data_IF_503740678862
#
_entry.id   IF_503740678862
#
_cell.length_a   1.000
_cell.length_b   1.000
_cell.length_c   1.000
_cell.angle_alpha   90.00
_cell.angle_beta   90.00
_cell.angle_gamma   90.00
#
_symmetry.space_group_name_H-M   'P 1'
#
loop_
_entity.id
_entity.type
_entity.pdbx_description
1 polymer ?
#
# COMPACT_ATOMS: atom_id res chain seq x y z
N UNK A 1 -0.58 10.45 -16.49
CA UNK A 1 0.38 10.02 -16.97
C UNK A 1 0.87 8.63 -17.27
N UNK A 2 1.29 9.08 -19.05
CA UNK A 2 1.09 8.04 -20.36
C UNK A 2 2.99 7.63 -20.26
N UNK A 3 3.21 6.24 -20.35
CA UNK A 3 4.28 5.78 -20.72
C UNK A 3 4.00 4.68 -21.50
N UNK A 4 5.57 4.22 -22.03
CA UNK A 4 5.69 2.77 -22.57
C UNK A 4 6.98 2.30 -21.97
N UNK A 5 6.62 1.06 -21.89
CA UNK A 5 7.60 -0.15 -20.78
C UNK A 5 8.59 -0.19 -21.95
N UNK A 6 9.43 -0.55 -21.58
CA UNK A 6 10.78 -1.49 -22.12
C UNK A 6 11.77 -2.25 -21.56
N UNK A 7 11.95 -3.12 -21.55
CA UNK A 7 12.94 -4.44 -21.27
C UNK A 7 14.20 -4.83 -22.39
N UNK A 8 15.05 -5.43 -22.20
CA UNK A 8 15.99 -5.54 -23.04
C UNK A 8 15.35 -6.76 -24.35
N UNK A 9 14.30 -7.37 -23.84
CA UNK A 9 13.74 -8.16 -25.31
C UNK A 9 13.09 -7.39 -25.99
N UNK A 10 13.06 -6.08 -25.34
CA UNK A 10 12.10 -4.86 -26.34
C UNK A 10 10.56 -4.03 -25.79
N UNK A 11 9.24 -4.04 -26.13
CA UNK A 11 8.40 -3.67 -25.17
C UNK A 11 7.43 -4.62 -25.03
N UNK A 12 7.33 -4.63 -23.83
CA UNK A 12 6.81 -5.65 -23.12
C UNK A 12 5.04 -5.53 -22.99
N UNK A 13 3.97 -5.93 -22.90
CA UNK A 13 2.63 -5.10 -22.03
C UNK A 13 2.93 -5.12 -20.89
N UNK A 14 2.42 -3.32 -21.05
CA UNK A 14 1.62 -3.12 -19.53
C UNK A 14 0.66 -3.34 -18.63
N UNK A 15 1.23 -3.73 -17.33
CA UNK A 15 -0.08 -4.08 -16.81
C UNK A 15 -1.43 -3.43 -16.17
N UNK A 16 -1.08 -2.07 -16.97
CA UNK A 16 -1.76 -0.40 -16.34
C UNK A 16 -1.80 -0.23 -18.52
N UNK A 17 -1.94 -1.03 -18.77
CA UNK A 17 -2.67 -0.59 -20.28
C UNK A 17 -4.29 -0.20 -20.30
N UNK A 18 -4.01 0.51 -20.84
CA UNK A 18 -5.77 1.66 -20.78
C UNK A 18 -6.41 1.35 -22.39
N UNK A 19 -5.81 1.03 -23.31
CA UNK A 19 -6.38 0.29 -24.63
C UNK A 19 -5.79 -0.75 -25.35
N UNK A 20 -6.28 -1.90 -25.30
CA UNK A 20 -6.61 -2.98 -25.93
C UNK A 20 -6.10 -3.14 -26.98
N UNK A 21 -5.70 -1.95 -28.04
CA UNK A 21 -5.18 -1.90 -29.38
C UNK A 21 -4.04 -1.18 -29.33
N UNK A 22 -3.35 -0.88 -27.99
CA UNK A 22 -1.63 -0.60 -27.74
C UNK A 22 -1.34 -1.14 -26.32
N UNK A 23 -1.32 -2.71 -26.11
CA UNK A 23 -1.15 -3.15 -24.81
C UNK A 23 0.45 -2.78 -24.31
N UNK A 24 1.14 -2.34 -25.09
CA UNK A 24 2.71 -1.39 -24.65
C UNK A 24 2.68 -0.29 -24.45
N UNK A 25 1.23 0.35 -23.57
CA UNK A 25 1.01 1.74 -23.13
C UNK A 25 0.55 1.84 -21.98
N UNK A 26 1.24 2.36 -21.01
CA UNK A 26 0.67 2.43 -19.75
C UNK A 26 0.04 3.61 -19.33
N UNK A 27 -0.78 3.69 -18.55
CA UNK A 27 -1.26 5.28 -17.70
C UNK A 27 -1.55 4.93 -16.24
N UNK A 28 -0.63 5.61 -15.54
CA UNK A 28 -1.25 5.88 -13.94
C UNK A 28 -2.09 7.63 -13.78
N UNK A 29 -2.46 7.60 -12.81
CA UNK A 29 -2.80 8.91 -12.45
C UNK A 29 -2.32 9.51 -11.87
N UNK A 30 -1.62 10.85 -12.35
CA UNK A 30 -0.63 12.00 -12.07
C UNK A 30 -0.16 11.96 -10.08
N UNK A 31 -1.62 11.93 -10.10
CA UNK A 31 -1.64 12.11 -8.43
C UNK A 31 -1.54 10.55 -7.58
N UNK A 32 -0.99 9.86 -8.35
CA UNK A 32 -0.01 8.30 -7.81
C UNK A 32 0.88 8.68 -7.77
N UNK A 33 2.21 9.59 -8.30
CA UNK A 33 3.10 10.06 -8.33
C UNK A 33 3.64 11.08 -7.43
N UNK A 34 4.19 10.64 -6.52
CA UNK A 34 4.22 11.44 -4.80
C UNK A 34 5.03 12.77 -5.30
N UNK A 35 4.83 13.86 -4.20
CA UNK A 35 5.69 15.12 -3.98
C UNK A 35 7.35 14.82 -3.73
N UNK A 36 8.52 15.20 -4.02
CA UNK A 36 8.14 16.43 -5.09
C UNK A 36 8.39 15.74 -6.38
N UNK A 37 7.57 15.76 -7.08
CA UNK A 37 6.97 15.29 -8.42
C UNK A 37 8.36 15.73 -9.41
N UNK A 38 9.67 14.42 -9.60
CA UNK A 38 10.87 14.47 -9.97
C UNK A 38 10.90 13.11 -10.67
N UNK A 39 11.41 12.94 -11.65
CA UNK A 39 11.97 11.92 -12.44
C UNK A 39 12.12 10.57 -11.43
N UNK A 40 13.13 10.68 -10.41
CA UNK A 40 12.75 9.55 -9.21
C UNK A 40 11.86 9.25 -8.68
N UNK A 41 10.67 9.66 -8.64
CA UNK A 41 9.13 9.56 -7.91
C UNK A 41 8.47 8.80 -9.01
N UNK A 42 8.73 9.21 -9.86
CA UNK A 42 8.25 8.73 -10.90
C UNK A 42 8.70 7.37 -11.82
N UNK A 43 9.99 7.42 -11.61
CA UNK A 43 10.70 5.96 -11.88
C UNK A 43 9.66 4.95 -10.78
N UNK A 44 10.00 5.61 -9.67
CA UNK A 44 9.82 4.70 -8.41
C UNK A 44 7.83 4.10 -8.01
N UNK A 45 7.32 5.04 -9.07
CA UNK A 45 5.52 4.75 -9.02
C UNK A 45 5.79 3.65 -10.31
N UNK A 46 6.09 4.12 -11.49
CA UNK A 46 6.23 2.78 -12.85
C UNK A 46 7.02 2.00 -12.41
N UNK A 47 7.94 1.73 -12.15
CA UNK A 47 8.49 0.22 -11.34
C UNK A 47 7.37 -0.15 -10.32
N UNK A 48 6.96 0.14 -9.36
CA UNK A 48 6.22 -0.78 -8.80
C UNK A 48 4.73 -1.23 -9.04
N UNK A 49 4.02 -0.66 -10.29
CA UNK A 49 2.96 -0.30 -10.72
C UNK A 49 3.31 -1.60 -11.91
N UNK A 50 4.45 -1.85 -12.13
CA UNK A 50 4.85 -2.83 -13.48
C UNK A 50 5.20 -4.06 -12.64
N UNK A 51 5.38 -3.91 -11.41
CA UNK A 51 6.24 -4.86 -10.96
C UNK A 51 7.46 -5.25 -11.36
N UNK A 52 8.38 -4.18 -11.70
CA UNK A 52 9.39 -4.19 -12.58
C UNK A 52 10.38 -4.06 -11.31
N UNK A 53 11.49 -4.63 -10.86
CA UNK A 53 12.68 -3.75 -10.06
C UNK A 53 12.36 -2.93 -8.89
N UNK A 54 11.91 -3.53 -7.28
CA UNK A 54 11.23 -3.28 -6.31
C UNK A 54 12.58 -2.17 -6.05
N UNK A 55 13.68 -2.01 -6.45
CA UNK A 55 14.71 -0.81 -5.90
C UNK A 55 14.42 0.23 -6.77
N UNK A 56 14.46 0.04 -8.06
CA UNK A 56 14.44 1.22 -9.13
C UNK A 56 15.75 1.43 -9.48
N UNK A 57 16.63 0.79 -9.25
CA UNK A 57 18.56 1.55 -9.51
C UNK A 57 18.82 1.08 -11.14
N UNK A 58 18.04 0.04 -11.22
CA UNK A 58 18.26 -0.16 -13.40
C UNK A 58 17.42 0.29 -14.01
N UNK A 59 16.68 1.68 -13.46
CA UNK A 59 15.47 2.11 -14.68
C UNK A 59 15.75 3.39 -14.86
N UNK A 60 15.49 3.46 -16.11
CA UNK A 60 16.18 4.73 -17.04
C UNK A 60 14.24 5.36 -17.33
N UNK A 61 14.11 6.66 -17.12
CA UNK A 61 12.94 7.68 -17.94
C UNK A 61 13.38 8.35 -18.97
N UNK A 62 13.25 8.26 -19.85
CA UNK A 62 13.18 8.92 -21.27
C UNK A 62 12.14 10.61 -21.65
N UNK A 63 12.33 11.18 -21.75
CA UNK A 63 10.92 11.95 -22.47
C UNK A 63 10.27 11.86 -23.50
N UNK A 64 10.40 10.76 -24.38
CA UNK A 64 9.98 10.43 -25.41
C UNK A 64 10.82 9.21 -26.31
N UNK A 65 9.33 8.22 -26.53
CA UNK A 65 9.56 7.56 -27.56
C UNK A 65 10.37 7.25 -29.10
N UNK A 66 11.26 7.97 -28.73
CA UNK A 66 12.06 8.23 -30.69
C UNK A 66 12.47 9.64 -30.50
N UNK A 67 12.81 10.36 -29.30
CA UNK A 67 13.38 11.74 -29.78
C UNK A 67 14.49 11.43 -28.90
N UNK A 68 14.10 11.08 -27.73
CA UNK A 68 15.60 11.69 -26.42
C UNK A 68 16.85 10.58 -26.54
N UNK A 69 17.91 10.86 -26.71
CA UNK A 69 19.12 9.96 -26.51
C UNK A 69 19.58 9.91 -25.44
N UNK A 70 19.70 10.53 -24.31
CA UNK A 70 20.02 10.42 -22.81
C UNK A 70 18.70 10.25 -22.02
N UNK A 71 18.83 9.49 -20.87
CA UNK A 71 18.02 9.28 -19.71
C UNK A 71 17.75 11.03 -19.30
N UNK A 72 16.50 11.13 -18.27
CA UNK A 72 16.56 12.01 -17.25
C UNK A 72 16.87 11.94 -16.49
N UNK A 73 17.47 13.16 -15.96
CA UNK A 73 18.11 13.24 -14.56
C UNK A 73 16.98 12.78 -13.22
N UNK A 74 17.45 11.92 -12.39
CA UNK A 74 16.65 11.74 -11.41
C UNK A 74 16.28 12.68 -10.28
N UNK A 75 16.91 14.11 -10.77
CA UNK A 75 16.27 15.11 -9.59
C UNK A 75 15.39 16.27 -10.56
N UNK A 76 15.28 15.85 -11.71
CA UNK A 76 14.87 16.87 -12.67
C UNK A 76 12.90 16.87 -12.62
N UNK A 77 12.47 18.13 -12.15
CA UNK A 77 11.30 18.31 -11.69
C UNK A 77 10.30 18.22 -13.05
N UNK A 78 9.37 17.24 -12.89
CA UNK A 78 8.07 17.07 -13.81
C UNK A 78 6.20 17.87 -13.34
N UNK A 79 6.10 18.56 -14.31
CA UNK A 79 4.86 19.40 -14.24
C UNK A 79 4.13 18.11 -14.54
N UNK A 80 3.74 17.28 -13.68
CA UNK A 80 2.60 16.45 -13.25
C UNK A 80 1.40 16.09 -13.19
N UNK A 81 1.11 17.53 -12.99
CA UNK A 81 -0.06 18.03 -11.99
C UNK A 81 -0.40 19.77 -12.42
N UNK A 82 -1.53 19.90 -13.61
CA UNK A 82 -1.54 21.12 -13.91
C UNK A 82 -2.01 21.22 -15.13
N UNK A 83 -2.57 22.36 -15.84
CA UNK A 83 -3.43 22.54 -17.20
C UNK A 83 -2.42 22.95 -18.64
N UNK A 84 -0.94 22.57 -18.54
CA UNK A 84 0.03 22.83 -19.43
C UNK A 84 -0.52 21.74 -20.95
N UNK A 85 -1.03 22.76 -21.84
CA UNK A 85 -0.78 21.70 -22.94
C UNK A 85 0.39 20.97 -23.47
N UNK A 86 1.29 21.23 -23.25
CA UNK A 86 2.87 20.84 -23.67
C UNK A 86 3.12 19.68 -22.45
N UNK A 87 2.80 19.42 -21.47
CA UNK A 87 3.35 18.72 -20.46
C UNK A 87 3.28 17.01 -20.96
N UNK A 88 4.56 16.97 -20.99
CA UNK A 88 5.20 15.08 -21.31
C UNK A 88 4.30 14.25 -20.63
N UNK A 89 4.22 13.57 -20.83
CA UNK A 89 3.22 11.79 -20.39
C UNK A 89 1.79 12.35 -20.17
N UNK A 90 1.30 14.03 -20.48
CA UNK A 90 -0.04 14.11 -20.48
C UNK A 90 -1.07 13.16 -22.23
N UNK A 91 -0.18 12.51 -22.58
CA UNK A 91 -0.92 12.28 -24.10
C UNK A 91 -0.36 10.71 -24.50
N UNK A 92 -0.83 10.23 -25.15
CA UNK A 92 -0.26 9.05 -25.64
C UNK A 92 0.96 9.18 -26.61
N UNK A 93 0.72 10.54 -27.29
CA UNK A 93 2.05 10.94 -28.21
C UNK A 93 3.01 11.64 -27.35
N UNK A 94 2.78 12.08 -26.40
CA UNK A 94 3.72 12.69 -25.37
C UNK A 94 4.21 11.50 -23.76
N UNK A 95 4.49 10.54 -24.65
CA UNK A 95 3.81 9.60 -23.50
C UNK A 95 5.65 9.07 -22.83
N UNK A 96 6.23 8.95 -21.89
CA UNK A 96 7.51 9.02 -21.49
C UNK A 96 8.19 7.48 -21.77
N UNK A 97 9.22 7.38 -22.25
CA UNK A 97 9.78 6.01 -21.87
C UNK A 97 10.45 5.64 -21.09
N UNK A 98 9.81 4.30 -20.58
CA UNK A 98 10.10 3.63 -18.99
C UNK A 98 11.13 2.30 -19.49
N UNK A 99 12.12 2.33 -19.25
CA UNK A 99 13.35 1.41 -19.54
C UNK A 99 13.11 0.86 -18.34
N UNK A 100 13.64 -0.24 -18.30
CA UNK A 100 13.84 -1.64 -17.41
C UNK A 100 15.52 -2.45 -17.67
N UNK A 101 16.79 -1.78 -17.10
CA UNK A 101 17.83 -1.83 -17.51
C UNK A 101 18.23 -3.74 -17.07
N UNK A 102 18.30 -4.44 -17.44
CA UNK A 102 18.31 -5.57 -17.18
C UNK A 102 19.86 -5.72 -16.47
N UNK A 103 20.39 -5.82 -15.27
CA UNK A 103 21.84 -6.00 -14.92
C UNK A 103 21.78 -6.77 -13.94
N UNK A 104 20.68 -8.07 -14.12
CA UNK A 104 20.76 -8.96 -12.84
C UNK A 104 21.34 -10.65 -13.96
N UNK A 105 22.67 -11.05 -13.81
CA UNK A 105 23.24 -12.01 -15.14
C UNK A 105 21.92 -13.17 -14.87
N UNK A 106 21.87 -13.56 -15.87
CA UNK A 106 20.39 -15.12 -15.71
C UNK A 106 20.63 -15.85 -14.81
N UNK A 107 21.83 -15.88 -14.11
CA UNK A 107 22.15 -16.88 -12.95
C UNK A 107 21.69 -16.69 -11.81
N UNK A 108 21.61 -15.23 -11.20
CA UNK A 108 21.25 -14.39 -10.71
C UNK A 108 19.43 -14.51 -10.29
N UNK A 109 18.80 -14.60 -11.43
CA UNK A 109 17.63 -14.23 -12.30
C UNK A 109 16.81 -15.92 -11.81
N UNK A 110 17.95 -16.39 -12.60
CA UNK A 110 17.53 -18.23 -12.17
C UNK A 110 17.67 -18.71 -10.55
N UNK A 111 18.20 -17.75 -9.61
CA UNK A 111 18.57 -18.29 -8.49
C UNK A 111 17.11 -17.41 -7.44
N UNK A 112 17.46 -16.51 -8.15
CA UNK A 112 15.90 -15.82 -7.92
C UNK A 112 14.31 -15.87 -8.17
N UNK A 113 14.18 -16.74 -9.58
CA UNK A 113 13.13 -17.47 -10.08
C UNK A 113 13.40 -19.18 -9.78
N UNK A 114 14.50 -19.98 -8.96
CA UNK A 114 14.56 -20.92 -8.50
C UNK A 114 13.77 -20.97 -6.85
N UNK A 115 13.78 -19.83 -6.30
CA UNK A 115 12.85 -19.10 -5.32
C UNK A 115 11.49 -18.98 -5.55
N UNK A 116 11.05 -20.10 -6.40
CA UNK A 116 9.74 -19.68 -6.68
C UNK A 116 8.56 -20.78 -6.33
N UNK A 117 7.68 -19.85 -6.72
CA UNK A 117 6.25 -20.10 -6.28
C UNK A 117 5.78 -19.57 -4.83
N UNK A 118 6.83 -19.16 -3.67
CA UNK A 118 6.75 -18.35 -2.41
C UNK A 118 6.92 -16.82 -2.34
N UNK A 119 7.80 -16.29 -3.43
CA UNK A 119 7.87 -15.38 -3.41
C UNK A 119 7.06 -14.14 -4.43
N UNK A 120 6.12 -15.14 -5.15
CA UNK A 120 5.38 -14.87 -6.12
C UNK A 120 4.20 -14.08 -5.15
N UNK A 121 4.00 -14.67 -3.97
CA UNK A 121 2.91 -14.48 -3.47
C UNK A 121 3.11 -13.52 -2.33
N UNK A 122 4.54 -13.49 -1.55
CA UNK A 122 4.81 -12.44 -0.88
C UNK A 122 4.92 -11.02 -1.58
N UNK A 123 5.51 -11.41 -2.80
CA UNK A 123 5.49 -9.85 -4.02
C UNK A 123 3.78 -9.15 -4.00
N UNK A 124 2.95 -9.90 -3.96
CA UNK A 124 1.31 -9.52 -4.15
C UNK A 124 0.72 -9.03 -2.97
N UNK A 125 1.57 -10.08 -2.00
CA UNK A 125 1.01 -9.66 -0.29
C UNK A 125 1.44 -8.21 0.05
N UNK A 126 2.60 -8.59 -0.98
CA UNK A 126 3.42 -6.87 -0.29
C UNK A 126 2.92 -5.53 -0.87
N UNK A 127 2.15 -5.81 -1.94
CA UNK A 127 1.66 -4.57 -2.61
C UNK A 127 0.44 -3.53 -1.82
N UNK A 128 -0.04 -4.40 -0.65
CA UNK A 128 -1.38 -4.25 -0.11
C UNK A 128 -0.62 -3.32 1.81
N UNK A 129 -1.10 -2.51 2.28
CA UNK A 129 -1.33 -2.29 3.98
C UNK A 129 -2.57 -2.69 4.10
N UNK A 130 -2.67 -4.36 5.14
CA UNK A 130 -4.05 -4.42 5.47
C UNK A 130 -4.02 -3.95 6.84
N UNK A 131 -5.19 -3.59 7.22
CA UNK A 131 -5.58 -3.42 8.69
C UNK A 131 -7.01 -3.84 8.93
N UNK A 132 -6.92 -3.70 10.43
CA UNK A 132 -7.98 -4.15 11.07
C UNK A 132 -8.85 -3.32 11.93
N UNK A 133 -10.28 -2.79 11.74
CA UNK A 133 -10.47 -1.38 12.68
C UNK A 133 -11.85 -2.26 13.61
N UNK A 134 -10.70 -1.06 14.24
CA UNK A 134 -12.03 -1.37 16.18
C UNK A 134 -12.56 -0.45 16.48
N UNK A 135 -13.29 -0.34 17.31
CA UNK A 135 -13.64 0.30 18.45
C UNK A 135 -13.05 0.20 19.97
N UNK A 136 -13.85 1.17 20.63
CA UNK A 136 -13.67 0.81 22.03
C UNK A 136 -14.77 -0.13 22.52
N UNK A 137 -15.27 -0.83 21.80
CA UNK A 137 -16.41 -2.02 21.97
C UNK A 137 -15.96 -3.38 21.38
N UNK A 138 -15.11 -3.14 20.60
CA UNK A 138 -14.58 -4.29 20.12
C UNK A 138 -14.26 -4.01 18.66
N UNK A 139 -14.39 -5.04 18.01
CA UNK A 139 -14.30 -4.89 16.16
C UNK A 139 -15.29 -4.01 16.04
N UNK A 140 -14.59 -3.18 14.72
CA UNK A 140 -16.13 -2.64 14.18
C UNK A 140 -16.32 -3.30 13.26
N UNK A 141 -17.93 -2.92 12.63
CA UNK A 141 -18.49 -3.53 11.84
C UNK A 141 -18.41 -3.53 10.58
N UNK A 142 -17.90 -2.94 9.56
CA UNK A 142 -17.46 -3.21 8.53
C UNK A 142 -16.07 -1.97 7.85
N UNK A 143 -15.08 -2.24 7.21
CA UNK A 143 -14.61 -1.31 6.54
C UNK A 143 -14.68 -0.95 4.99
N UNK A 144 -14.63 -0.09 4.55
CA UNK A 144 -15.31 0.43 3.19
C UNK A 144 -14.38 -0.37 2.39
N UNK A 145 -12.67 -0.58 2.79
CA UNK A 145 -11.81 -1.09 2.16
C UNK A 145 -12.03 -2.89 2.19
N UNK A 146 -13.19 -3.14 2.65
CA UNK A 146 -13.32 -5.15 3.13
C UNK A 146 -12.86 -5.52 1.92
N UNK A 147 -11.50 -6.41 1.66
CA UNK A 147 -11.46 -7.58 0.45
C UNK A 147 -12.45 -8.85 1.14
N UNK A 148 -13.28 -9.01 2.65
CA UNK A 148 -13.37 -10.31 2.32
C UNK A 148 -14.85 -10.18 3.40
N UNK A 149 -15.66 -11.24 2.42
CA UNK A 149 -16.89 -10.39 3.41
C UNK A 149 -16.70 -12.26 4.73
N UNK A 150 -16.07 -12.66 4.54
CA UNK A 150 -15.81 -13.64 6.11
C UNK A 150 -14.85 -12.07 6.97
N UNK A 151 -14.40 -11.35 6.70
CA UNK A 151 -13.74 -10.12 7.56
C UNK A 151 -14.01 -8.66 7.52
N UNK A 152 -15.32 -8.67 7.49
CA UNK A 152 -15.60 -7.49 7.36
C UNK A 152 -15.10 -6.28 8.03
N UNK A 153 -14.43 -6.64 8.80
CA UNK A 153 -13.44 -5.44 9.70
C UNK A 153 -12.14 -4.92 9.08
N UNK A 154 -11.89 -5.97 8.10
CA UNK A 154 -10.11 -6.04 8.10
C UNK A 154 -10.17 -5.57 6.15
N UNK A 155 -9.87 -4.11 6.06
CA UNK A 155 -9.35 -3.93 5.04
C UNK A 155 -8.10 -4.13 4.32
N UNK A 156 -7.70 -3.75 3.40
CA UNK A 156 -6.95 -3.35 2.84
C UNK A 156 -6.43 -2.52 1.51
N UNK A 157 -5.26 -1.56 1.47
CA UNK A 157 -5.06 -0.64 0.96
C UNK A 157 -3.77 -0.89 -0.23
N UNK A 158 -3.71 -0.40 -1.12
CA UNK A 158 -2.22 -0.17 -2.02
C UNK A 158 -1.58 0.81 -1.14
N UNK A 159 0.02 0.09 -0.57
CA UNK A 159 0.65 0.74 -0.41
C UNK A 159 1.06 2.30 -0.69
N UNK A 160 1.54 1.62 -2.37
CA UNK A 160 1.37 3.15 -3.35
C UNK A 160 0.32 4.41 -3.28
N UNK A 161 -0.59 3.94 -2.68
CA UNK A 161 -2.01 5.31 -2.60
C UNK A 161 -1.43 5.96 -1.01
N UNK A 162 -0.50 4.64 -0.49
CA UNK A 162 0.33 6.09 0.47
C UNK A 162 1.03 7.42 0.14
N UNK A 163 0.78 8.37 0.41
CA UNK A 163 1.79 9.57 0.43
C UNK A 163 3.10 9.18 0.94
N UNK A 164 4.47 9.52 0.56
CA UNK A 164 5.07 9.97 1.46
C UNK A 164 5.79 11.02 1.70
N UNK A 165 6.02 11.03 2.87
CA UNK A 165 6.65 9.88 3.75
C UNK A 165 5.37 9.29 4.24
N UNK A 166 5.29 7.79 4.47
CA UNK A 166 4.61 6.54 4.74
C UNK A 166 4.80 6.35 6.31
N UNK A 167 3.98 7.52 7.03
CA UNK A 167 4.11 7.64 8.02
C UNK A 167 2.73 6.97 8.78
N UNK A 168 2.58 6.64 10.11
CA UNK A 168 1.12 6.66 11.00
C UNK A 168 0.57 7.60 10.95
N UNK A 169 0.85 8.84 10.37
CA UNK A 169 -0.30 9.94 10.72
C UNK A 169 -0.25 10.24 9.50
N UNK A 170 0.06 9.61 8.23
CA UNK A 170 -0.28 9.39 6.90
C UNK A 170 -1.46 8.64 6.46
N UNK A 171 -1.09 7.45 7.60
CA UNK A 171 -2.20 6.16 7.29
C UNK A 171 -3.19 6.54 7.92
N UNK A 172 -3.13 7.29 9.18
CA UNK A 172 -4.17 7.42 9.89
C UNK A 172 -5.52 8.91 9.20
N UNK A 173 -4.50 9.64 8.40
CA UNK A 173 -5.44 10.75 7.64
C UNK A 173 -5.95 9.66 6.43
N UNK A 174 -5.40 8.74 5.73
CA UNK A 174 -5.37 8.37 4.56
C UNK A 174 -6.64 7.43 4.29
N UNK A 175 -6.91 6.92 6.05
CA UNK A 175 -7.53 5.95 6.20
C UNK A 175 -9.09 6.74 6.39
N UNK A 176 -9.18 7.38 7.76
CA UNK A 176 -9.98 8.52 7.92
C UNK A 176 -10.62 9.08 6.47
N UNK A 177 -10.00 9.45 5.61
CA UNK A 177 -10.97 9.84 4.49
C UNK A 177 -11.54 8.70 3.51
N UNK A 178 -10.81 7.78 3.46
CA UNK A 178 -11.71 6.64 2.77
C UNK A 178 -12.60 5.88 3.56
N UNK A 179 -12.40 5.64 4.74
CA UNK A 179 -13.50 5.34 5.71
C UNK A 179 -14.66 5.98 5.56
N UNK A 180 -14.31 7.51 5.53
CA UNK A 180 -15.40 8.62 5.95
C UNK A 180 -15.67 8.58 7.16
N UNK A 181 -14.95 8.14 7.46
CA UNK A 181 -15.19 8.33 9.60
C UNK A 181 -13.91 9.11 9.77
N UNK A 182 -13.76 10.57 10.32
CA UNK A 182 -12.67 11.14 11.08
C UNK A 182 -12.01 10.33 12.59
N UNK A 183 -12.69 9.97 13.34
CA UNK A 183 -12.19 9.23 14.66
C UNK A 183 -11.25 8.34 14.66
N UNK A 184 -10.99 8.01 12.78
CA UNK A 184 -9.64 7.61 12.35
C UNK A 184 -7.78 8.06 12.68
N UNK A 185 -8.51 9.39 12.00
CA UNK A 185 -7.29 10.48 12.34
C UNK A 185 -6.70 10.66 13.16
N UNK A 186 -7.17 10.02 14.59
CA UNK A 186 -6.69 10.31 15.65
C UNK A 186 -6.58 8.67 16.88
N UNK A 187 -6.61 7.51 15.70
CA UNK A 187 -6.86 6.34 16.28
C UNK A 187 -5.72 5.89 16.83
N UNK A 188 -5.44 4.90 17.63
CA UNK A 188 -4.08 4.60 18.34
C UNK A 188 -4.18 3.35 17.54
N UNK A 189 -2.79 3.27 17.00
CA UNK A 189 -2.11 2.16 16.23
C UNK A 189 -1.43 0.97 16.78
N UNK A 190 -1.79 -0.58 16.37
CA UNK A 190 -0.75 -1.20 16.94
C UNK A 190 -0.13 -2.26 15.86
N UNK A 191 0.70 -2.68 16.11
CA UNK A 191 1.21 -3.93 14.95
C UNK A 191 0.04 -5.22 15.12
N UNK A 192 -0.50 -5.55 16.10
CA UNK A 192 -1.34 -6.89 16.07
C UNK A 192 -2.63 -6.44 17.05
N UNK A 193 -3.20 -7.51 17.18
CA UNK A 193 -4.58 -7.47 18.05
C UNK A 193 -4.18 -8.29 19.61
N UNK A 194 -2.84 -8.33 20.03
CA UNK A 194 -2.40 -8.58 20.86
C UNK A 194 -1.14 -7.86 21.49
N UNK A 195 -0.66 -6.93 20.56
CA UNK A 195 0.03 -5.38 20.77
C UNK A 195 -0.15 -5.07 22.36
N UNK A 196 0.31 -4.56 23.12
CA UNK A 196 0.16 -3.90 24.29
C UNK A 196 0.45 -2.84 24.19
N UNK A 197 1.83 -1.85 23.12
CA UNK A 197 1.73 -0.31 23.09
C UNK A 197 1.94 -0.55 21.91
N UNK A 198 1.67 1.00 22.18
CA UNK A 198 0.89 1.66 20.58
C UNK A 198 2.12 1.76 19.71
N UNK A 199 2.37 1.63 19.00
CA UNK A 199 3.29 2.38 17.69
C UNK A 199 3.65 3.97 17.23
N UNK A 200 4.52 4.08 17.59
CA UNK A 200 4.99 5.96 17.99
C UNK A 200 4.86 6.69 16.34
N UNK A 201 4.63 7.50 17.32
CA UNK A 201 4.54 8.89 16.27
C UNK A 201 5.42 9.76 16.38
N UNK A 202 6.90 9.36 15.16
CA UNK A 202 7.55 8.93 14.93
C UNK A 202 8.63 8.10 14.71
N UNK A 203 9.52 8.16 13.93
CA UNK A 203 10.77 7.69 12.96
C UNK A 203 11.50 7.00 13.86
N UNK A 204 11.98 5.68 13.25
CA UNK A 204 11.86 5.15 12.10
C UNK A 204 10.69 4.07 11.89
N UNK A 205 10.20 4.10 12.05
CA UNK A 205 8.81 2.97 11.65
C UNK A 205 8.67 2.93 10.53
N UNK A 206 9.01 4.36 9.44
CA UNK A 206 8.77 3.84 8.39
C UNK A 206 8.99 2.60 7.49
N UNK A 207 10.44 1.79 7.80
CA UNK A 207 11.21 1.25 6.85
C UNK A 207 10.20 -0.44 7.03
N UNK A 208 9.83 -0.71 8.47
CA UNK A 208 8.94 -1.68 8.47
C UNK A 208 7.51 -1.65 7.78
N UNK A 209 7.01 -0.48 7.65
CA UNK A 209 5.79 -0.29 6.85
C UNK A 209 5.97 -0.42 5.53
N UNK A 210 7.24 0.24 4.95
CA UNK A 210 7.48 0.08 3.46
C UNK A 210 8.20 -1.05 2.93
N UNK A 211 9.00 -2.07 3.89
CA UNK A 211 9.52 -3.27 3.54
C UNK A 211 8.51 -4.46 3.55
N UNK A 212 7.41 -4.32 4.41
CA UNK A 212 6.16 -5.17 4.35
C UNK A 212 5.75 -6.12 5.63
N UNK A 213 6.89 -5.63 6.71
CA UNK A 213 6.93 -6.30 7.97
C UNK A 213 6.18 -5.88 8.81
N UNK A 214 5.53 -5.00 8.60
CA UNK A 214 4.05 -3.94 9.32
C UNK A 214 3.27 -4.21 8.28
N UNK A 215 2.05 -4.90 9.01
CA UNK A 215 0.88 -4.47 8.28
C UNK A 215 0.63 -5.53 6.98
N UNK A 216 0.78 -6.66 7.44
CA UNK A 216 0.49 -7.73 6.29
C UNK A 216 -1.04 -8.42 6.37
N UNK A 217 -1.26 -9.56 5.91
CA UNK A 217 -2.44 -10.21 5.27
C UNK A 217 -2.63 -11.25 6.62
N UNK A 218 -1.64 -11.48 7.18
CA UNK A 218 -1.80 -12.21 8.40
C UNK A 218 -1.54 -11.67 9.55
N UNK A 219 -0.53 -10.12 9.33
CA UNK A 219 -0.95 -9.47 10.74
C UNK A 219 -0.91 -7.86 10.56
N UNK A 220 -2.64 -7.80 10.17
CA UNK A 220 -3.29 -6.60 9.31
C UNK A 220 -3.11 -5.18 11.07
N UNK A 221 -2.44 -4.05 10.67
CA UNK A 221 -2.41 -3.00 11.75
C UNK A 221 -3.61 -3.21 12.26
N UNK A 222 -3.68 -2.83 13.65
CA UNK A 222 -4.88 -2.42 14.65
C UNK A 222 -4.92 -1.34 14.58
N UNK A 223 -5.84 -0.46 14.16
CA UNK A 223 -6.79 0.51 14.36
C UNK A 223 -7.64 0.76 15.69
N UNK A 224 -7.76 1.67 16.41
CA UNK A 224 -8.64 1.68 17.84
C UNK A 224 -9.07 2.97 17.36
N UNK A 225 -9.99 3.07 16.71
CA UNK A 225 -10.77 4.84 16.58
C UNK A 225 -10.95 5.22 18.03
N UNK A 226 -10.90 6.26 18.22
CA UNK A 226 -10.75 7.33 19.70
C UNK A 226 -12.46 7.87 19.67
N UNK A 227 -13.36 7.17 20.37
CA UNK A 227 -14.69 7.66 20.65
C UNK A 227 -14.28 9.79 20.68
N UNK A 228 -15.25 10.03 20.71
CA UNK A 228 -15.76 11.63 20.76
C UNK A 228 -16.53 11.57 22.21
N UNK A 229 -15.77 12.45 23.31
CA UNK A 229 -15.75 12.47 24.34
C UNK A 229 -15.29 12.17 25.60
N UNK A 230 -14.27 11.37 25.59
CA UNK A 230 -13.57 10.85 26.65
C UNK A 230 -11.84 11.35 26.80
N UNK A 231 -11.28 12.00 27.95
CA UNK A 231 -9.82 11.94 28.15
C UNK A 231 -10.00 10.40 29.03
N UNK A 232 -9.82 9.43 28.48
CA UNK A 232 -9.50 7.89 28.92
C UNK A 232 -8.79 7.25 28.14
N UNK A 233 -7.94 6.46 29.04
CA UNK A 233 -7.16 5.94 28.73
C UNK A 233 -7.61 4.24 28.08
N UNK A 234 -7.56 4.35 27.23
CA UNK A 234 -7.48 2.75 27.05
C UNK A 234 -6.94 1.89 27.35
N UNK A 235 -7.03 0.96 28.40
CA UNK A 235 -6.54 -0.05 29.07
C UNK A 235 -7.34 -1.25 28.09
N UNK A 236 -6.50 -2.05 27.54
CA UNK A 236 -7.21 -3.21 26.91
C UNK A 236 -7.07 -4.13 28.29
N UNK A 237 -8.13 -4.03 28.53
CA UNK A 237 -8.48 -5.37 29.59
C UNK A 237 -8.24 -6.74 28.97
N UNK A 238 -7.08 -7.03 28.99
CA UNK A 238 -6.53 -8.93 29.16
C UNK A 238 -7.79 -9.76 28.86
N UNK A 239 -8.72 -9.89 28.84
CA UNK A 239 -10.13 -10.57 28.91
C UNK A 239 -10.50 -11.16 27.77
N UNK A 240 -10.50 -10.47 26.39
CA UNK A 240 -10.95 -11.22 25.06
C UNK A 240 -9.76 -11.91 24.62
N UNK A 241 -8.72 -12.58 25.39
CA UNK A 241 -7.65 -13.81 25.30
C UNK A 241 -8.06 -14.97 25.13
N UNK A 242 -9.14 -15.87 24.93
CA UNK A 242 -9.41 -16.94 24.59
C UNK A 242 -10.28 -17.48 23.64
N UNK A 243 -9.47 -18.23 22.75
CA UNK A 243 -10.26 -19.04 21.70
C UNK A 243 -11.10 -19.95 22.20
N UNK A 244 -12.89 -19.83 21.73
CA UNK A 244 -13.70 -21.08 22.07
C UNK A 244 -13.54 -21.54 23.41
N UNK A 245 -14.27 -21.35 24.11
CA UNK A 245 -14.51 -22.60 25.47
C UNK A 245 -16.13 -22.53 25.66
N UNK A 246 -16.42 -23.46 24.97
CA UNK A 246 -18.06 -24.27 25.48
C UNK A 246 -18.75 -23.81 26.30
N UNK A 247 -19.70 -23.13 26.69
CA UNK A 247 -20.28 -22.64 27.83
C UNK A 247 -21.53 -23.68 27.57
N UNK A 248 -21.37 -24.36 28.49
CA UNK A 248 -22.75 -25.60 28.56
C UNK A 248 -23.47 -24.89 29.45
N UNK A 249 -24.90 -24.52 29.25
CA UNK A 249 -25.87 -24.24 30.05
C UNK A 249 -26.53 -24.90 30.54
N UNK A 250 -26.08 -24.86 32.64
CA UNK A 250 -27.18 -25.57 33.40
C UNK A 250 -28.19 -24.63 33.87
N UNK A 251 -29.28 -25.33 34.04
CA UNK A 251 -30.51 -24.87 34.67
C UNK A 251 -30.37 -24.45 36.63
N UNK A 252 -30.32 -22.72 36.55
CA UNK A 252 -30.85 -22.11 37.80
C UNK A 252 -32.37 -23.01 38.05
N UNK A 253 -32.07 -23.84 39.38
CA UNK A 253 -33.34 -24.09 40.34
C UNK A 253 -33.01 -22.76 41.03
N UNK A 254 -34.46 -22.04 41.83
CA UNK A 254 -34.31 -21.31 42.77
C UNK A 254 -34.71 -21.66 44.02
N UNK A 255 -33.67 -21.97 44.65
CA UNK A 255 -34.13 -22.84 45.99
C UNK A 255 -33.96 -21.61 47.44
N UNK A 256 -35.05 -22.23 48.01
CA UNK A 256 -35.75 -20.84 48.79
C UNK A 256 -34.81 -20.55 50.54
N UNK A 257 -35.29 -19.81 51.14
CA UNK A 257 -34.77 -19.70 52.58
C UNK A 257 -34.76 -18.24 52.83
N UNK A 258 -35.23 -17.29 53.98
CA UNK A 258 -35.88 -17.89 55.06
C UNK A 258 -37.26 -16.81 55.59
#
# INVERSE_FOLDING_TARGET
VHYRLYNADGAPPCKTAFDAGDPFMGRIAATFVPPPHIVASLKRCLANTELVNPTCRDTQLFEDCGRARSPMEDATRLVLLGDAPAALGRTPETAFAFKVVDDLTEREARAVCALDISGRRELEENQYLYFHLYTSAGEDSKSTLAFSTARPAVGRVERFRLAPPVTLATIKCFLALVERNPAYAHAHVYETVTAVEQLAEGEPEHACIVDGSIGSKDTPLVLVRRQEGGLGRVLFESRFLRPSAKVRLHPLVPQFGL
#
